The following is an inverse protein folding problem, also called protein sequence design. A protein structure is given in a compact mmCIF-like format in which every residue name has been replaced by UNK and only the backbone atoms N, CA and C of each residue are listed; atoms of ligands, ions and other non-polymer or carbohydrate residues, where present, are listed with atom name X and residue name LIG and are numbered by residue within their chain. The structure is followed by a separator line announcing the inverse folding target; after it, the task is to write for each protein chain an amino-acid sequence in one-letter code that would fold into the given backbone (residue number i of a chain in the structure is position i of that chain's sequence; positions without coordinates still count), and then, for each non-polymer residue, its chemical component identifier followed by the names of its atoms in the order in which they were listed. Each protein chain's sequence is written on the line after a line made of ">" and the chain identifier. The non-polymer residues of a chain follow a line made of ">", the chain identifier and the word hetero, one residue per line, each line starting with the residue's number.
data_IF_899800126458
#
_entry.id   IF_899800126458
#
_cell.length_a   1.000
_cell.length_b   1.000
_cell.length_c   1.000
_cell.angle_alpha   90.00
_cell.angle_beta   90.00
_cell.angle_gamma   90.00
#
_symmetry.space_group_name_H-M   'P 1'
#
loop_
_entity.id
_entity.type
_entity.pdbx_description
1 polymer ?
#
# COMPACT_ATOMS: atom_id res chain seq x y z
N UNK A 1 21.32 -15.80 18.62
CA UNK A 1 20.22 -14.37 18.44
C UNK A 1 19.37 -14.49 17.21
N UNK A 2 19.09 -15.51 16.57
CA UNK A 2 19.19 -15.32 15.18
C UNK A 2 17.67 -14.00 14.73
N UNK A 3 17.03 -14.20 15.36
CA UNK A 3 15.63 -12.97 15.15
C UNK A 3 15.84 -11.62 15.03
N UNK A 4 17.33 -11.21 16.31
CA UNK A 4 17.94 -10.43 16.29
C UNK A 4 18.74 -10.27 14.91
N UNK A 5 20.18 -10.75 14.63
CA UNK A 5 20.16 -10.39 13.31
C UNK A 5 20.07 -10.58 11.87
N UNK A 6 18.55 -11.04 12.07
CA UNK A 6 17.55 -10.82 10.55
C UNK A 6 16.57 -9.86 10.46
N UNK A 7 16.51 -8.92 11.47
CA UNK A 7 15.61 -7.95 11.78
C UNK A 7 16.47 -6.60 12.38
N UNK A 8 15.89 -5.49 11.47
CA UNK A 8 17.04 -4.29 11.33
C UNK A 8 15.58 -3.05 12.76
N UNK A 9 14.68 -3.78 12.61
CA UNK A 9 13.55 -3.55 14.26
C UNK A 9 14.77 -4.10 15.05
N UNK A 10 14.47 -5.43 15.43
CA UNK A 10 15.52 -5.61 16.64
C UNK A 10 16.39 -5.29 17.17
N UNK A 11 17.44 -5.35 15.62
CA UNK A 11 18.68 -4.71 16.08
C UNK A 11 18.53 -3.44 16.05
N UNK A 12 17.66 -2.42 15.86
CA UNK A 12 17.93 -1.02 16.13
C UNK A 12 17.89 -0.23 17.90
N UNK A 13 16.77 -1.53 18.54
CA UNK A 13 16.31 -1.17 20.10
C UNK A 13 17.59 -1.83 20.69
N UNK A 14 18.98 -2.28 20.40
CA UNK A 14 19.80 -2.78 21.33
C UNK A 14 19.99 -3.88 22.24
N UNK A 15 18.88 -4.39 22.35
CA UNK A 15 18.40 -5.45 22.96
C UNK A 15 18.08 -6.76 22.69
N UNK A 16 17.44 -7.60 23.48
CA UNK A 16 17.20 -9.55 23.03
C UNK A 16 15.78 -9.59 23.45
N UNK A 17 15.22 -10.73 22.98
CA UNK A 17 13.36 -10.61 22.51
C UNK A 17 12.72 -10.93 24.06
N UNK A 18 13.47 -11.55 25.03
CA UNK A 18 12.80 -11.39 26.56
C UNK A 18 12.70 -10.04 27.09
N UNK A 19 13.82 -9.29 26.97
CA UNK A 19 13.44 -8.20 27.26
C UNK A 19 12.84 -7.28 26.55
N UNK A 20 13.07 -7.07 25.06
CA UNK A 20 11.87 -6.52 24.70
C UNK A 20 10.06 -6.95 24.76
N UNK A 21 9.60 -8.56 25.15
CA UNK A 21 8.58 -8.44 25.83
C UNK A 21 8.19 -8.14 27.07
N UNK A 22 9.18 -7.63 27.91
CA UNK A 22 9.04 -7.14 29.52
C UNK A 22 9.02 -5.71 28.93
N UNK A 23 9.44 -5.50 28.32
CA UNK A 23 9.05 -4.11 27.75
C UNK A 23 7.77 -3.35 27.01
N UNK A 24 7.35 -4.26 26.35
CA UNK A 24 6.34 -4.69 25.98
C UNK A 24 5.15 -4.49 26.80
N UNK A 25 5.07 -5.33 27.93
CA UNK A 25 4.31 -5.31 28.90
C UNK A 25 4.06 -4.38 30.00
N UNK A 26 5.28 -4.26 29.82
CA UNK A 26 5.48 -3.09 31.26
C UNK A 26 5.01 -1.82 30.54
N UNK A 27 4.55 -1.58 29.46
CA UNK A 27 4.45 -0.57 28.78
C UNK A 27 2.78 -0.16 28.58
N UNK A 28 2.49 -1.69 28.44
CA UNK A 28 0.77 -1.91 28.21
C UNK A 28 0.07 -1.76 30.39
N UNK A 29 1.01 -1.83 31.03
CA UNK A 29 0.71 -1.90 32.47
C UNK A 29 0.62 -0.80 32.96
N UNK A 30 1.27 0.34 32.03
CA UNK A 30 0.90 1.92 32.77
C UNK A 30 -0.75 2.39 32.51
N UNK A 31 -0.74 2.90 33.70
CA UNK A 31 -2.13 3.33 33.68
C UNK A 31 -2.08 5.19 33.08
N UNK A 32 -1.22 5.46 34.27
CA UNK A 32 -1.01 7.30 34.37
C UNK A 32 0.74 7.38 34.21
N UNK A 33 1.03 8.00 33.32
CA UNK A 33 2.28 8.31 33.01
C UNK A 33 3.01 7.97 31.56
N UNK A 34 4.60 8.16 31.02
CA UNK A 34 4.77 8.37 30.24
C UNK A 34 5.11 6.68 29.79
N UNK A 35 4.51 6.20 28.00
CA UNK A 35 4.85 4.96 27.82
C UNK A 35 6.09 5.80 26.48
N UNK A 36 7.19 4.79 27.12
CA UNK A 36 8.06 4.81 26.42
C UNK A 36 8.54 3.80 25.17
N UNK A 37 7.82 2.93 25.16
CA UNK A 37 7.76 1.38 24.51
C UNK A 37 6.84 1.65 23.22
N UNK A 38 5.56 2.58 22.85
CA UNK A 38 4.85 2.88 22.58
C UNK A 38 5.46 3.10 20.56
N UNK A 39 6.67 3.76 20.45
CA UNK A 39 7.65 3.71 19.35
C UNK A 39 8.08 2.89 18.92
N UNK A 40 8.62 1.90 19.91
CA UNK A 40 9.00 0.53 19.52
C UNK A 40 7.65 -0.67 19.40
N UNK A 41 6.96 -0.32 19.74
CA UNK A 41 5.80 -1.35 19.53
C UNK A 41 5.49 -1.09 17.85
N UNK A 42 5.36 0.03 17.95
CA UNK A 42 4.24 0.41 16.22
C UNK A 42 5.80 0.75 15.12
N UNK A 43 7.01 -0.16 15.98
CA UNK A 43 8.10 0.16 14.60
C UNK A 43 7.87 -1.42 13.69
N UNK A 44 7.55 -2.43 14.56
CA UNK A 44 7.20 -3.82 13.87
C UNK A 44 6.45 -3.89 12.89
N UNK A 45 7.23 -4.38 11.36
CA UNK A 45 6.59 -4.72 10.16
C UNK A 45 5.74 -5.57 10.25
N UNK A 46 5.21 -6.37 11.57
CA UNK A 46 4.75 -7.60 11.41
C UNK A 46 5.18 -8.81 10.41
N UNK A 47 6.06 -8.97 9.62
CA UNK A 47 6.28 -9.70 8.68
C UNK A 47 6.70 -11.24 9.14
N UNK A 48 6.71 -11.43 10.41
CA UNK A 48 6.85 -12.40 10.92
C UNK A 48 8.36 -12.96 10.92
N UNK A 49 8.84 -12.67 10.56
CA UNK A 49 10.38 -13.04 10.21
C UNK A 49 10.72 -13.98 11.49
N UNK A 50 11.15 -12.82 12.37
CA UNK A 50 11.29 -13.54 13.72
C UNK A 50 11.20 -14.71 14.08
N UNK A 51 10.10 -15.10 13.77
CA UNK A 51 9.47 -16.72 14.46
C UNK A 51 10.19 -17.25 13.25
N UNK A 52 10.17 -17.18 12.23
CA UNK A 52 11.06 -18.21 11.23
C UNK A 52 12.46 -18.42 11.59
N UNK A 53 13.10 -18.00 11.95
CA UNK A 53 14.29 -17.64 12.32
C UNK A 53 14.48 -17.89 13.86
N UNK A 54 14.06 -18.18 14.62
CA UNK A 54 14.03 -18.40 16.02
C UNK A 54 13.72 -19.59 16.30
N UNK A 55 14.82 -20.27 17.24
CA UNK A 55 14.72 -21.30 17.13
C UNK A 55 13.73 -22.20 18.06
N UNK A 56 13.20 -21.50 18.97
CA UNK A 56 12.10 -21.32 19.72
C UNK A 56 10.82 -20.77 19.19
N UNK A 57 10.90 -20.56 17.95
CA UNK A 57 9.44 -19.72 17.60
C UNK A 57 9.11 -18.67 17.99
N UNK A 58 9.61 -17.72 18.52
CA UNK A 58 8.72 -16.70 19.01
C UNK A 58 9.04 -15.54 17.82
N UNK A 59 7.56 -15.24 17.95
CA UNK A 59 7.04 -14.22 17.02
C UNK A 59 6.37 -12.64 17.64
N UNK A 60 7.78 -12.09 17.51
CA UNK A 60 7.70 -10.69 17.56
C UNK A 60 6.67 -9.79 16.89
N UNK A 61 6.00 -10.28 15.84
CA UNK A 61 4.99 -9.60 14.84
C UNK A 61 3.80 -9.81 16.00
N UNK A 62 3.60 -11.45 16.30
CA UNK A 62 2.34 -10.95 16.68
C UNK A 62 2.59 -10.32 18.36
N UNK A 63 3.45 -10.59 19.03
CA UNK A 63 3.47 -9.84 20.07
C UNK A 63 3.19 -8.21 19.91
N UNK A 64 3.84 -7.91 19.09
CA UNK A 64 3.06 -6.34 18.68
C UNK A 64 2.22 -5.93 17.76
N UNK A 65 1.46 -6.48 17.55
CA UNK A 65 0.13 -6.27 16.91
C UNK A 65 -0.78 -6.83 18.24
N UNK A 66 -0.91 -7.59 19.24
CA UNK A 66 -1.47 -7.98 20.33
C UNK A 66 -1.39 -6.32 21.44
N UNK A 67 -0.22 -5.76 21.68
CA UNK A 67 0.13 -4.77 22.38
C UNK A 67 -0.52 -3.65 21.99
N UNK A 68 -0.87 -3.92 19.80
CA UNK A 68 -1.55 -1.91 19.29
C UNK A 68 -2.58 -2.20 19.47
N UNK A 69 -3.60 -3.45 19.43
CA UNK A 69 -4.66 -3.86 19.89
C UNK A 69 -4.77 -3.43 21.01
N UNK A 70 -4.52 -3.77 22.35
CA UNK A 70 -4.71 -3.10 23.21
C UNK A 70 -4.53 -1.78 23.55
N UNK A 71 -3.51 -1.62 23.21
CA UNK A 71 -3.41 0.10 23.00
C UNK A 71 -4.43 0.39 22.74
N UNK A 72 -5.22 0.27 21.27
CA UNK A 72 -6.23 0.79 20.84
C UNK A 72 -7.74 1.26 21.38
N UNK A 73 -7.66 -0.43 21.85
CA UNK A 73 -8.92 -0.41 23.31
C UNK A 73 -9.02 -0.13 24.18
N UNK A 74 -7.69 0.53 24.81
CA UNK A 74 -7.68 1.20 26.08
C UNK A 74 -7.44 2.27 25.86
N UNK A 75 -7.67 3.05 24.61
CA UNK A 75 -7.55 4.49 24.49
C UNK A 75 -5.89 5.00 24.53
N UNK A 76 -5.02 3.79 24.47
CA UNK A 76 -3.43 4.09 24.89
C UNK A 76 -2.59 4.40 23.90
N UNK A 77 -3.58 3.90 22.25
CA UNK A 77 -2.43 3.82 21.38
C UNK A 77 -2.46 6.10 21.09
N UNK A 78 -1.28 6.18 20.74
CA UNK A 78 -0.95 7.76 19.89
C UNK A 78 -1.69 7.97 18.82
N UNK A 79 -2.75 9.19 19.06
CA UNK A 79 -3.71 9.25 18.20
C UNK A 79 -2.92 9.25 16.45
N UNK A 80 -1.82 10.34 16.58
CA UNK A 80 -0.96 10.90 15.32
C UNK A 80 -0.46 9.45 14.57
N UNK A 81 -0.07 8.20 15.46
CA UNK A 81 0.99 7.17 14.51
C UNK A 81 0.30 6.24 13.43
N UNK A 82 -0.94 5.93 13.23
CA UNK A 82 -1.42 5.38 12.17
C UNK A 82 -2.25 6.25 11.24
N UNK A 83 -2.64 7.46 11.69
CA UNK A 83 -3.36 8.12 11.18
C UNK A 83 -3.93 8.27 9.89
N UNK A 84 -2.65 8.76 9.10
CA UNK A 84 -2.78 9.11 7.78
C UNK A 84 -3.00 7.63 7.07
N UNK A 85 -2.65 6.88 7.31
CA UNK A 85 -2.56 5.54 6.88
C UNK A 85 -4.06 4.99 6.75
N UNK A 86 -4.71 5.36 7.90
CA UNK A 86 -6.04 5.40 8.35
C UNK A 86 -6.87 5.98 7.03
N UNK A 87 -6.69 6.96 7.33
CA UNK A 87 -7.29 7.93 6.26
C UNK A 87 -7.17 7.91 4.80
N UNK A 88 -6.07 7.10 4.46
CA UNK A 88 -6.08 6.67 3.17
C UNK A 88 -6.84 5.03 3.00
N UNK A 89 -6.96 4.35 3.90
CA UNK A 89 -7.60 3.03 3.86
C UNK A 89 -9.28 3.58 3.80
N UNK A 90 -9.69 4.51 4.45
CA UNK A 90 -11.05 5.05 4.37
C UNK A 90 -11.08 5.52 3.07
N UNK A 91 -10.43 6.16 2.08
CA UNK A 91 -10.41 6.31 1.11
C UNK A 91 -10.53 5.30 0.18
N UNK A 92 -9.72 4.35 0.46
CA UNK A 92 -9.73 2.81 -0.40
C UNK A 92 -10.58 2.25 -0.18
N UNK A 93 -11.59 2.10 0.92
CA UNK A 93 -12.99 1.38 1.39
C UNK A 93 -14.06 2.52 0.74
N UNK A 94 -14.07 3.13 0.18
CA UNK A 94 -14.88 4.64 0.48
C UNK A 94 -15.38 4.34 -1.44
N UNK A 95 -16.50 5.42 -1.91
CA UNK A 95 -17.03 5.50 -3.13
C UNK A 95 -16.04 5.69 -4.19
N UNK A 96 -15.04 6.55 -3.74
CA UNK A 96 -14.73 6.56 -4.87
C UNK A 96 -13.94 6.02 -5.34
N UNK A 97 -13.37 4.80 -4.81
CA UNK A 97 -12.50 3.47 -5.27
C UNK A 97 -13.52 2.57 -5.39
N UNK A 98 -14.53 1.88 -4.64
CA UNK A 98 -14.95 0.80 -4.06
C UNK A 98 -16.00 0.44 -5.71
N UNK A 99 -15.69 -1.06 -5.96
CA UNK A 99 -16.28 -1.41 -7.59
C UNK A 99 -16.85 -2.64 -7.21
N UNK A 100 -17.73 -2.96 -7.30
CA UNK A 100 -17.96 -4.71 -7.30
C UNK A 100 -18.83 -4.98 -9.01
N UNK A 101 -18.28 -5.85 -9.76
CA UNK A 101 -19.47 -5.88 -10.85
C UNK A 101 -18.68 -6.99 -11.64
N UNK A 102 -20.05 -7.93 -12.25
CA UNK A 102 -19.84 -8.82 -12.85
C UNK A 102 -19.15 -8.65 -14.74
N UNK A 103 -18.66 -9.50 -15.43
CA UNK A 103 -18.19 -9.09 -16.48
C UNK A 103 -19.42 -8.33 -17.44
N UNK A 104 -19.16 -7.31 -18.39
CA UNK A 104 -20.43 -7.19 -19.40
C UNK A 104 -20.59 -8.52 -20.05
N UNK A 105 -21.94 -8.57 -20.17
CA UNK A 105 -22.76 -10.09 -20.68
C UNK A 105 -22.71 -10.90 -19.86
N UNK A 106 -22.53 -10.63 -18.63
CA UNK A 106 -22.85 -12.31 -17.93
C UNK A 106 -23.22 -11.54 -16.58
N UNK A 107 -24.20 -12.19 -16.05
CA UNK A 107 -24.89 -12.15 -14.80
C UNK A 107 -24.05 -12.98 -13.69
N UNK A 108 -23.35 -13.84 -13.48
CA UNK A 108 -22.64 -14.70 -12.73
C UNK A 108 -21.05 -14.38 -13.31
N UNK A 109 -20.19 -14.56 -11.90
CA UNK A 109 -19.06 -14.99 -12.42
C UNK A 109 -18.15 -16.19 -12.27
N UNK A 110 -17.35 -16.53 -13.08
CA UNK A 110 -16.52 -17.95 -12.49
C UNK A 110 -15.33 -17.34 -11.33
N UNK A 111 -15.08 -16.32 -11.88
CA UNK A 111 -14.06 -15.85 -11.24
C UNK A 111 -14.19 -14.20 -10.63
N UNK A 112 -13.74 -13.65 -9.16
CA UNK A 112 -13.57 -12.58 -9.16
C UNK A 112 -12.04 -11.80 -9.12
N UNK A 113 -11.88 -11.09 -9.99
CA UNK A 113 -10.21 -10.37 -9.93
C UNK A 113 -10.28 -9.14 -8.91
N UNK A 114 -9.54 -9.10 -7.86
CA UNK A 114 -9.27 -8.55 -6.59
C UNK A 114 -7.41 -7.79 -7.10
N UNK A 115 -7.40 -6.95 -7.71
CA UNK A 115 -5.99 -6.60 -8.19
C UNK A 115 -5.54 -5.84 -6.64
N UNK A 116 -5.95 -5.16 -5.27
CA UNK A 116 -6.16 -4.79 -3.98
C UNK A 116 -5.35 -2.86 -4.42
N UNK A 117 -5.90 -2.52 -3.63
CA UNK A 117 -5.58 -0.90 -3.10
C UNK A 117 -4.20 -0.33 -3.66
N UNK A 118 -3.26 -1.27 -3.77
CA UNK A 118 -2.28 -0.48 -3.84
C UNK A 118 -1.30 -0.60 -5.38
N UNK A 119 -1.62 -1.84 -6.04
CA UNK A 119 -1.40 -1.80 -7.35
C UNK A 119 -2.48 -1.75 -8.38
N UNK A 120 -3.54 -0.63 -7.51
CA UNK A 120 -4.51 0.43 -8.38
C UNK A 120 -4.15 1.57 -8.17
N UNK A 121 -3.30 2.01 -6.92
CA UNK A 121 -2.48 3.26 -6.98
C UNK A 121 -1.23 3.25 -7.80
N UNK A 122 -0.68 2.35 -7.64
CA UNK A 122 0.58 2.38 -8.52
C UNK A 122 1.03 2.29 -9.87
N UNK A 123 0.29 1.71 -10.41
CA UNK A 123 -0.07 1.30 -11.76
C UNK A 123 -1.26 0.36 -12.11
N UNK A 124 -2.18 1.82 -12.40
CA UNK A 124 -3.61 1.35 -12.61
C UNK A 124 -3.59 0.89 -13.83
N UNK A 125 -2.68 1.25 -14.89
CA UNK A 125 -2.65 0.89 -16.41
C UNK A 125 -2.57 -1.13 -16.13
N UNK A 126 -1.68 -1.37 -15.52
CA UNK A 126 -1.46 -2.79 -15.28
C UNK A 126 -2.73 -3.46 -14.78
N UNK A 127 -3.50 -2.95 -14.33
CA UNK A 127 -4.84 -3.56 -13.80
C UNK A 127 -5.91 -3.91 -14.42
N UNK A 128 -6.07 -2.91 -15.64
CA UNK A 128 -6.74 -3.48 -16.97
C UNK A 128 -5.97 -3.97 -17.53
N UNK A 129 -4.62 -4.28 -17.88
CA UNK A 129 -4.10 -5.17 -18.98
C UNK A 129 -4.10 -6.47 -18.45
N UNK A 130 -4.08 -7.28 -17.28
CA UNK A 130 -4.47 -7.90 -15.92
C UNK A 130 -6.02 -8.58 -16.49
N UNK A 131 -7.14 -7.73 -16.48
CA UNK A 131 -8.55 -7.81 -16.44
C UNK A 131 -8.73 -8.37 -17.75
N UNK A 132 -7.96 -7.76 -19.03
CA UNK A 132 -8.38 -7.91 -20.54
C UNK A 132 -8.19 -9.20 -20.53
N UNK A 133 -6.58 -9.67 -19.82
CA UNK A 133 -6.10 -11.02 -20.29
C UNK A 133 -6.97 -12.06 -19.44
N UNK A 134 -7.16 -11.41 -17.97
CA UNK A 134 -8.53 -12.49 -17.95
C UNK A 134 -9.65 -12.88 -18.05
N UNK A 135 -10.09 -11.90 -18.65
CA UNK A 135 -11.68 -11.71 -19.63
C UNK A 135 -11.02 -12.77 -20.69
N UNK A 136 -9.95 -12.63 -21.19
CA UNK A 136 -10.02 -13.21 -22.57
C UNK A 136 -9.74 -15.05 -21.98
N UNK A 137 -9.19 -15.17 -21.00
CA UNK A 137 -8.51 -16.74 -20.93
C UNK A 137 -9.36 -17.37 -20.03
N UNK A 138 -10.11 -16.96 -19.45
CA UNK A 138 -11.67 -17.56 -18.11
C UNK A 138 -12.87 -17.77 -18.84
N UNK A 139 -13.27 -18.68 -18.96
CA UNK A 139 -14.35 -19.15 -19.46
C UNK A 139 -15.47 -18.77 -18.47
N UNK A 140 -16.77 -18.41 -18.50
CA UNK A 140 -18.01 -18.21 -17.41
C UNK A 140 -17.76 -16.34 -16.81
N UNK A 141 -17.19 -15.99 -16.85
CA UNK A 141 -17.21 -14.41 -16.59
C UNK A 141 -16.32 -14.26 -15.58
N UNK A 142 -15.25 -13.56 -15.53
CA UNK A 142 -14.36 -12.50 -14.81
C UNK A 142 -15.15 -11.00 -13.92
N UNK A 143 -15.76 -11.27 -13.30
CA UNK A 143 -16.08 -10.31 -12.26
C UNK A 143 -14.85 -9.46 -11.63
N UNK A 144 -14.80 -8.19 -11.41
CA UNK A 144 -14.18 -7.45 -11.10
C UNK A 144 -14.47 -6.68 -9.43
N UNK A 145 -13.62 -6.97 -8.45
CA UNK A 145 -13.84 -5.85 -7.10
C UNK A 145 -12.08 -5.16 -7.12
N UNK A 146 -12.86 -3.85 -6.88
CA UNK A 146 -11.92 -2.62 -6.55
C UNK A 146 -12.33 -2.59 -4.73
N UNK A 147 -10.94 -2.36 -4.21
CA UNK A 147 -10.60 -1.67 -2.92
C UNK A 147 -9.82 -2.42 -2.10
N UNK A 148 -9.82 -1.96 -0.99
CA UNK A 148 -8.99 -2.78 0.22
C UNK A 148 -9.03 -3.48 1.14
N UNK A 149 -8.25 -4.53 1.20
CA UNK A 149 -8.32 -5.86 2.05
C UNK A 149 -7.87 -5.40 3.64
N UNK A 150 -8.71 -4.41 4.06
CA UNK A 150 -8.85 -3.88 5.25
C UNK A 150 -7.25 -3.78 6.38
N UNK A 151 -5.79 -4.75 5.74
CA UNK A 151 -4.85 -4.59 5.89
C UNK A 151 -4.09 -3.71 6.90
N UNK A 152 -4.36 -2.01 6.28
CA UNK A 152 -3.69 -1.36 7.29
C UNK A 152 -4.41 -1.17 8.87
N UNK A 153 -5.52 -1.38 8.84
CA UNK A 153 -6.85 -1.72 10.23
C UNK A 153 -5.64 -2.21 10.91
N UNK A 154 -6.04 -3.47 10.63
CA UNK A 154 -5.45 -4.76 11.56
C UNK A 154 -4.00 -4.13 11.66
N UNK A 155 -2.90 -3.72 10.54
CA UNK A 155 -1.47 -3.30 11.06
C UNK A 155 -1.63 -2.23 12.43
N UNK A 156 -2.68 -1.21 12.26
CA UNK A 156 -2.38 -0.42 12.98
C UNK A 156 -3.56 -1.12 14.52
N UNK A 157 -4.21 -2.03 14.79
CA UNK A 157 -4.55 -2.60 16.07
C UNK A 157 -6.51 -2.15 15.86
N UNK A 158 -6.53 -1.52 14.63
CA UNK A 158 -8.18 -1.69 14.85
C UNK A 158 -8.95 -2.72 14.32
N UNK A 159 -9.19 -3.36 15.11
CA UNK A 159 -9.57 -4.62 14.69
C UNK A 159 -10.84 -4.42 14.59
N UNK A 160 -11.97 -4.08 14.77
CA UNK A 160 -13.33 -3.76 15.04
C UNK A 160 -13.46 -3.38 13.25
N UNK A 161 -12.63 -1.92 12.68
CA UNK A 161 -12.38 -1.72 11.45
C UNK A 161 -12.26 -2.28 10.11
N UNK A 162 -11.43 -3.28 10.88
CA UNK A 162 -10.76 -4.64 9.74
C UNK A 162 -12.21 -5.78 9.77
N UNK A 163 -12.61 -5.96 10.57
CA UNK A 163 -13.57 -7.02 10.73
C UNK A 163 -14.99 -6.02 9.45
N UNK A 164 -15.11 -5.13 10.06
CA UNK A 164 -16.30 -4.55 9.26
C UNK A 164 -16.16 -4.12 7.72
N UNK A 165 -14.36 -3.91 7.28
CA UNK A 165 -13.79 -4.21 6.15
C UNK A 165 -13.79 -5.44 5.72
N UNK A 166 -13.97 -6.60 6.29
CA UNK A 166 -13.98 -7.76 5.84
C UNK A 166 -15.09 -8.33 5.82
N UNK A 167 -16.46 -7.99 6.82
CA UNK A 167 -17.58 -8.38 6.51
C UNK A 167 -18.50 -7.05 5.48
N UNK A 168 -18.27 -6.29 5.00
CA UNK A 168 -18.28 -5.62 3.94
C UNK A 168 -17.53 -6.21 2.10
N UNK A 169 -16.79 -6.66 2.34
CA UNK A 169 -16.07 -7.41 1.22
C UNK A 169 -16.74 -8.78 0.98
N UNK A 170 -16.67 -9.47 2.16
CA UNK A 170 -17.29 -10.83 1.89
C UNK A 170 -18.70 -11.08 1.60
N UNK A 171 -19.24 -9.71 1.94
CA UNK A 171 -20.66 -9.41 1.65
C UNK A 171 -20.97 -9.49 -0.13
N UNK A 172 -20.10 -8.48 -0.71
CA UNK A 172 -19.80 -8.08 -2.14
C UNK A 172 -19.57 -9.52 -2.73
N UNK A 173 -18.72 -10.28 -2.34
CA UNK A 173 -18.29 -11.64 -2.77
C UNK A 173 -19.47 -12.60 -3.11
N UNK A 174 -20.57 -12.68 -1.72
CA UNK A 174 -21.35 -13.24 -1.51
C UNK A 174 -22.32 -13.20 -2.47
N UNK A 175 -22.62 -12.04 -2.71
CA UNK A 175 -23.52 -10.58 -3.89
C UNK A 175 -23.13 -11.56 -5.25
N UNK A 176 -22.09 -11.87 -5.41
CA UNK A 176 -21.83 -11.89 -7.13
C UNK A 176 -21.52 -13.55 -7.45
N UNK A 177 -22.31 -14.11 -6.49
CA UNK A 177 -22.28 -15.76 -6.23
C UNK A 177 -21.10 -16.54 -5.13
N UNK A 178 -20.38 -16.39 -4.96
CA UNK A 178 -18.89 -16.30 -4.12
C UNK A 178 -17.98 -17.16 -5.45
N UNK A 179 -17.98 -16.47 -5.78
CA UNK A 179 -16.59 -16.89 -7.35
C UNK A 179 -15.41 -16.99 -6.55
N UNK A 180 -14.57 -17.97 -7.54
CA UNK A 180 -13.24 -17.97 -7.07
C UNK A 180 -12.53 -16.89 -6.99
N UNK A 181 -11.76 -16.55 -5.80
CA UNK A 181 -10.80 -15.27 -6.52
C UNK A 181 -9.39 -15.41 -6.28
N UNK A 182 -9.17 -14.25 -7.62
CA UNK A 182 -7.94 -13.92 -7.97
C UNK A 182 -7.34 -12.49 -7.68
N UNK A 183 -5.97 -12.54 -6.59
CA UNK A 183 -5.48 -11.48 -6.01
C UNK A 183 -4.10 -11.30 -7.08
N UNK A 184 -4.52 -9.72 -7.22
CA UNK A 184 -3.20 -9.04 -7.87
C UNK A 184 -1.96 -8.61 -6.86
N UNK A 185 -2.52 -9.06 -5.43
CA UNK A 185 -1.38 -8.08 -4.38
C UNK A 185 -1.45 -9.44 -3.01
N UNK A 186 -0.14 -9.92 -3.10
CA UNK A 186 0.47 -10.90 -1.88
C UNK A 186 -0.26 -10.55 -0.53
N UNK A 187 -0.49 -9.17 0.15
CA UNK A 187 -1.41 -9.29 1.21
C UNK A 187 -2.34 -9.32 0.87
N UNK A 188 -3.05 -9.10 -0.02
CA UNK A 188 -4.73 -9.03 -0.06
C UNK A 188 -4.80 -10.86 -0.29
N UNK A 189 -3.96 -11.80 -0.96
CA UNK A 189 -4.12 -13.51 -1.26
C UNK A 189 -4.19 -14.04 0.72
N UNK A 190 -2.97 -13.29 1.40
CA UNK A 190 -2.74 -13.85 2.71
C UNK A 190 -3.87 -12.89 3.68
N UNK A 191 -4.78 -11.93 3.67
CA UNK A 191 -5.54 -11.80 4.41
C UNK A 191 -6.96 -12.62 4.32
N UNK A 192 -6.91 -12.83 2.87
CA UNK A 192 -8.07 -13.53 2.52
C UNK A 192 -8.32 -14.75 2.31
N UNK A 193 -7.21 -15.75 2.23
CA UNK A 193 -7.04 -16.92 2.56
C UNK A 193 -7.52 -17.15 4.29
N UNK A 194 -6.72 -16.44 5.05
CA UNK A 194 -7.05 -16.35 6.56
C UNK A 194 -8.26 -16.26 6.52
N UNK A 195 -9.20 -15.04 6.24
CA UNK A 195 -9.97 -14.89 7.19
C UNK A 195 -11.08 -15.08 6.77
N UNK A 196 -11.13 -15.47 4.94
CA UNK A 196 -12.57 -15.53 4.21
C UNK A 196 -12.15 -17.68 3.71
N UNK A 197 -12.54 -18.39 5.03
CA UNK A 197 -12.26 -19.70 4.85
C UNK A 197 -13.09 -20.20 3.95
N UNK A 198 -13.87 -20.39 3.93
CA UNK A 198 -15.02 -20.54 2.54
C UNK A 198 -14.52 -20.42 0.58
N UNK A 199 -13.68 -19.18 0.77
CA UNK A 199 -13.24 -18.96 -0.67
C UNK A 199 -11.97 -19.69 -1.16
N UNK A 200 -12.23 -20.07 -2.11
CA UNK A 200 -10.94 -20.59 -2.77
C UNK A 200 -10.25 -19.18 -3.71
N UNK A 201 -8.87 -18.82 -3.08
CA UNK A 201 -8.16 -17.66 -3.46
C UNK A 201 -7.00 -18.10 -3.69
N UNK A 202 -6.81 -17.76 -5.31
CA UNK A 202 -5.23 -17.90 -5.74
C UNK A 202 -4.53 -16.43 -5.62
N UNK A 203 -3.26 -16.57 -6.41
CA UNK A 203 -3.38 -15.50 -7.41
C UNK A 203 -2.74 -15.09 -8.45
N UNK A 204 -2.82 -13.82 -9.06
CA UNK A 204 -2.25 -13.86 -10.68
C UNK A 204 -1.59 -14.52 -11.09
N UNK A 205 -0.50 -14.75 -10.31
CA UNK A 205 1.06 -15.24 -10.43
C UNK A 205 0.58 -16.80 -11.04
N UNK A 206 -0.20 -17.70 -10.23
CA UNK A 206 -0.39 -19.03 -9.68
C UNK A 206 -1.46 -18.93 -10.65
N UNK A 207 -2.05 -18.45 -11.26
CA UNK A 207 -3.51 -18.86 -12.11
C UNK A 207 -2.36 -18.07 -13.81
N UNK A 208 -1.38 -17.68 -14.13
CA UNK A 208 -0.52 -17.34 -15.47
C UNK A 208 0.03 -18.33 -15.38
N UNK A 209 0.97 -18.91 -14.29
CA UNK A 209 1.72 -19.86 -14.80
C UNK A 209 0.64 -21.41 -15.10
N UNK A 210 -0.51 -21.65 -15.02
CA UNK A 210 -1.41 -22.20 -15.10
C UNK A 210 -2.05 -22.16 -16.68
N UNK A 211 -1.99 -20.98 -16.80
CA UNK A 211 -2.99 -20.13 -18.39
C UNK A 211 -2.30 -19.56 -19.08
N UNK A 212 -0.52 -20.07 -18.84
CA UNK A 212 0.35 -19.52 -19.93
C UNK A 212 0.53 -18.13 -19.94
N UNK A 213 1.53 -17.46 -19.76
CA UNK A 213 1.75 -16.04 -20.40
C UNK A 213 1.38 -16.20 -21.90
N UNK A 214 0.47 -15.09 -22.38
CA UNK A 214 0.75 -15.07 -23.99
C UNK A 214 1.84 -15.04 -24.71
N UNK A 215 1.81 -15.77 -25.93
CA UNK A 215 3.17 -15.87 -26.46
C UNK A 215 3.62 -14.48 -27.04
N UNK A 216 2.93 -13.62 -27.43
CA UNK A 216 3.22 -12.32 -27.80
C UNK A 216 3.82 -11.66 -26.68
N UNK A 217 3.83 -11.96 -25.59
CA UNK A 217 5.30 -11.45 -24.68
C UNK A 217 6.26 -11.93 -24.60
N UNK A 218 6.35 -13.05 -25.14
CA UNK A 218 7.77 -13.79 -24.94
C UNK A 218 8.95 -12.89 -25.48
N UNK A 219 9.87 -12.76 -25.00
CA UNK A 219 11.34 -12.09 -26.03
C UNK A 219 10.44 -10.58 -25.92
N UNK A 220 9.31 -10.00 -25.62
CA UNK A 220 9.66 -8.74 -25.96
C UNK A 220 10.74 -7.42 -25.22
N UNK A 221 10.91 -7.73 -23.58
CA UNK A 221 12.13 -7.01 -23.21
C UNK A 221 13.57 -8.34 -23.40
N UNK A 222 15.16 -7.52 -23.68
CA UNK A 222 15.94 -7.71 -23.80
C UNK A 222 16.11 -8.97 -22.66
N UNK A 223 16.46 -10.04 -22.71
CA UNK A 223 17.14 -10.93 -21.44
C UNK A 223 18.22 -10.34 -20.69
N UNK A 224 17.69 -10.47 -19.11
CA UNK A 224 18.16 -9.71 -18.25
C UNK A 224 17.95 -10.97 -16.99
N UNK A 225 18.76 -10.48 -16.33
CA UNK A 225 19.40 -11.28 -14.88
C UNK A 225 18.67 -10.38 -13.74
N UNK A 226 17.47 -11.12 -13.31
CA UNK A 226 16.69 -10.09 -11.78
C UNK A 226 17.32 -10.87 -10.40
N UNK A 227 17.54 -10.06 -9.68
CA UNK A 227 17.56 -10.52 -8.08
C UNK A 227 15.66 -10.60 -7.48
N UNK A 228 15.00 -12.16 -7.26
CA UNK A 228 13.99 -11.94 -7.20
C UNK A 228 13.98 -11.54 -5.74
N UNK A 229 12.86 -10.81 -5.38
CA UNK A 229 12.62 -10.39 -3.82
C UNK A 229 10.86 -10.97 -3.56
N UNK A 230 10.85 -12.25 -2.86
CA UNK A 230 9.78 -12.65 -2.35
C UNK A 230 8.91 -11.85 -1.87
N UNK A 231 7.65 -11.46 -1.37
CA UNK A 231 6.66 -10.95 -0.41
C UNK A 231 6.95 -11.30 0.50
N UNK A 232 6.81 -10.88 1.75
CA UNK A 232 7.18 -11.56 2.95
C UNK A 232 5.48 -11.85 3.86
N UNK A 233 4.80 -11.59 3.18
CA UNK A 233 3.24 -12.04 3.41
C UNK A 233 2.85 -13.15 2.44
N UNK A 234 3.36 -13.83 1.51
CA UNK A 234 3.81 -15.10 0.80
C UNK A 234 4.35 -16.06 1.11
N UNK A 235 4.72 -15.76 2.28
CA UNK A 235 6.52 -16.51 2.32
C UNK A 235 6.07 -18.05 2.87
N UNK A 236 5.31 -18.45 3.22
CA UNK A 236 4.77 -19.82 3.10
C UNK A 236 4.03 -20.57 1.82
N UNK A 237 4.65 -20.01 0.89
CA UNK A 237 3.57 -20.16 -0.31
C UNK A 237 4.70 -20.59 -1.44
N UNK A 238 5.67 -21.79 -1.39
CA UNK A 238 5.80 -22.19 -2.22
C UNK A 238 5.81 -22.43 -3.65
N UNK A 239 4.51 -22.81 -4.35
CA UNK A 239 3.98 -22.98 -5.46
C UNK A 239 3.75 -21.35 -5.85
N UNK A 240 3.04 -20.46 -5.47
CA UNK A 240 3.49 -19.28 -5.87
C UNK A 240 4.62 -18.59 -6.21
N UNK A 241 5.78 -18.79 -5.19
CA UNK A 241 7.12 -17.94 -5.43
C UNK A 241 7.88 -18.69 -6.66
N UNK A 242 7.26 -20.22 -6.97
CA UNK A 242 7.84 -21.16 -7.84
C UNK A 242 7.00 -20.28 -8.99
N UNK A 243 5.45 -20.68 -9.03
CA UNK A 243 5.04 -20.05 -10.60
C UNK A 243 5.80 -18.87 -10.65
N UNK A 244 5.97 -17.31 -9.90
CA UNK A 244 7.28 -15.96 -10.31
C UNK A 244 8.35 -16.64 -11.08
N UNK A 245 8.64 -17.73 -10.66
CA UNK A 245 10.35 -18.04 -11.16
C UNK A 245 9.91 -18.71 -12.68
N UNK A 246 8.73 -19.37 -12.84
CA UNK A 246 8.72 -20.21 -13.92
C UNK A 246 8.12 -18.98 -15.10
N UNK A 247 7.44 -18.24 -14.28
CA UNK A 247 6.83 -16.87 -15.42
C UNK A 247 8.71 -16.17 -16.16
N UNK A 248 9.12 -15.47 -14.97
CA UNK A 248 10.06 -15.01 -15.22
C UNK A 248 11.16 -15.76 -16.53
N UNK A 249 11.45 -16.69 -16.13
CA UNK A 249 12.08 -17.84 -17.05
C UNK A 249 11.56 -18.16 -18.36
N UNK A 250 10.15 -18.21 -18.63
CA UNK A 250 9.54 -18.57 -19.82
C UNK A 250 9.79 -17.01 -20.62
N UNK A 251 9.35 -15.87 -19.65
CA UNK A 251 9.82 -14.78 -20.62
C UNK A 251 11.08 -14.43 -21.33
N UNK A 252 11.85 -15.47 -21.13
CA UNK A 252 13.44 -15.46 -21.43
C UNK A 252 14.37 -14.90 -20.68
N UNK A 253 13.84 -14.70 -19.04
CA UNK A 253 14.92 -13.78 -18.52
C UNK A 253 15.26 -14.68 -17.20
N UNK A 254 16.54 -14.25 -16.58
CA UNK A 254 16.87 -15.36 -15.47
C UNK A 254 17.07 -14.72 -14.22
N UNK A 255 16.96 -15.89 -13.49
CA UNK A 255 16.32 -15.24 -11.88
C UNK A 255 17.67 -16.00 -11.03
N UNK A 256 18.47 -15.13 -10.17
CA UNK A 256 18.55 -15.27 -9.38
C UNK A 256 18.29 -14.76 -7.94
N UNK A 257 18.67 -15.87 -6.62
CA UNK A 257 18.06 -15.22 -5.45
C UNK A 257 19.09 -14.64 -4.13
N UNK A 258 18.51 -13.95 -3.50
CA UNK A 258 18.92 -13.10 -2.42
C UNK A 258 19.30 -13.88 -1.53
N UNK A 259 20.44 -13.58 -0.44
CA UNK A 259 20.49 -14.19 0.32
C UNK A 259 19.49 -14.86 1.38
N UNK A 260 18.82 -13.78 1.51
CA UNK A 260 17.38 -14.19 2.16
C UNK A 260 16.28 -14.27 1.51
N UNK A 261 15.77 -15.25 0.36
CA UNK A 261 14.75 -15.88 -0.48
C UNK A 261 13.43 -16.52 0.18
N UNK A 262 12.70 -16.53 -0.25
CA UNK A 262 11.47 -17.44 -0.13
C UNK A 262 11.04 -17.51 1.11
N UNK A 263 10.83 -18.69 1.83
CA UNK A 263 10.91 -18.38 3.40
C UNK A 263 11.42 -17.80 4.61
N UNK A 264 12.68 -17.85 4.02
CA UNK A 264 13.75 -16.53 4.67
C UNK A 264 13.54 -14.75 4.17
N UNK A 265 12.85 -14.90 3.53
CA UNK A 265 12.92 -13.37 2.90
C UNK A 265 12.15 -12.15 3.73
N UNK A 266 12.97 -10.67 3.80
CA UNK A 266 13.17 -9.91 4.64
C UNK A 266 12.11 -8.94 3.95
N UNK A 267 11.74 -8.07 4.91
CA UNK A 267 10.85 -7.39 4.47
C UNK A 267 11.20 -5.97 3.67
N UNK A 268 10.09 -5.70 3.33
CA UNK A 268 10.51 -3.82 2.21
C UNK A 268 10.10 -2.52 3.68
N UNK A 269 9.40 -2.78 4.26
CA UNK A 269 9.21 -1.86 6.15
C UNK A 269 7.65 -1.32 5.35
N UNK A 270 7.28 -1.69 4.46
CA UNK A 270 5.69 -1.42 4.63
C UNK A 270 4.69 -1.84 5.28
N UNK A 271 4.41 -3.53 5.39
CA UNK A 271 3.88 -4.04 6.67
C UNK A 271 4.06 -3.36 7.53
N UNK A 272 2.67 -3.51 8.78
CA UNK A 272 2.89 -3.32 10.03
C UNK A 272 2.83 -1.58 10.11
N UNK A 273 2.37 -1.40 8.89
CA UNK A 273 2.90 0.85 9.18
C UNK A 273 3.99 1.83 9.46
N UNK A 274 5.14 0.59 8.80
CA UNK A 274 6.55 1.15 9.94
C UNK A 274 6.78 2.42 9.79
N UNK A 275 6.93 2.85 8.55
CA UNK A 275 7.19 3.98 7.67
C UNK A 275 6.00 5.15 8.21
N UNK A 276 5.07 5.24 9.03
CA UNK A 276 4.37 5.90 9.04
C UNK A 276 4.68 5.91 10.94
N UNK A 277 4.92 5.17 11.56
CA UNK A 277 5.52 4.96 13.14
C UNK A 277 6.86 5.55 13.47
N UNK A 278 8.08 5.03 12.70
CA UNK A 278 9.32 5.05 12.46
C UNK A 278 10.01 5.18 11.36
N UNK A 279 10.24 6.28 10.50
CA UNK A 279 11.00 6.46 8.93
C UNK A 279 12.50 5.74 9.21
N UNK A 280 13.14 6.10 10.56
CA UNK A 280 14.15 5.50 10.57
C UNK A 280 15.04 4.53 10.47
N UNK A 281 13.97 3.47 10.95
CA UNK A 281 13.76 2.11 11.18
C UNK A 281 13.70 1.57 9.88
N UNK A 282 12.84 1.84 9.32
CA UNK A 282 12.37 1.81 7.85
C UNK A 282 13.49 2.13 6.85
N UNK A 283 13.88 3.15 6.70
CA UNK A 283 15.01 3.50 5.67
C UNK A 283 16.33 2.16 6.38
N UNK A 284 16.47 1.83 7.59
CA UNK A 284 17.75 0.75 7.62
C UNK A 284 17.05 -0.56 7.45
N UNK A 285 15.79 -1.00 7.14
CA UNK A 285 14.77 -2.16 6.70
C UNK A 285 15.03 -2.33 5.18
N UNK A 286 15.05 -1.16 4.57
CA UNK A 286 15.52 -1.02 3.09
C UNK A 286 16.78 -1.14 2.26
N UNK A 287 17.88 -0.28 3.30
CA UNK A 287 19.18 -0.03 3.17
C UNK A 287 19.71 -1.33 2.72
N UNK A 288 19.80 -2.04 4.00
CA UNK A 288 19.78 -3.56 4.35
C UNK A 288 19.58 -4.16 3.23
N UNK A 289 18.47 -4.57 2.45
CA UNK A 289 17.95 -4.84 1.55
C UNK A 289 18.50 -5.00 -0.16
N UNK A 290 18.47 -3.44 -0.16
CA UNK A 290 19.21 -3.35 -1.11
C UNK A 290 20.55 -3.63 -1.71
N UNK A 291 21.39 -3.35 -0.05
CA UNK A 291 22.59 -3.87 -0.83
C UNK A 291 23.22 -5.44 -0.73
N UNK A 292 22.12 -6.37 -0.42
CA UNK A 292 22.28 -8.11 -0.24
C UNK A 292 22.54 -8.25 -2.21
N UNK A 293 22.52 -7.31 -3.02
CA UNK A 293 22.62 -7.52 -4.70
C UNK A 293 22.81 -6.29 -5.72
N UNK A 294 23.75 -6.33 -5.82
CA UNK A 294 23.80 -5.28 -7.34
C UNK A 294 23.07 -5.24 -8.53
N UNK A 295 22.43 -6.66 -8.80
CA UNK A 295 21.56 -7.06 -9.84
C UNK A 295 20.15 -6.17 -9.96
N UNK A 296 19.59 -6.29 -11.00
CA UNK A 296 18.15 -5.77 -11.03
C UNK A 296 17.07 -6.03 -10.11
N UNK A 297 16.08 -5.34 -9.20
CA UNK A 297 15.35 -6.27 -8.87
C UNK A 297 14.12 -6.51 -9.64
N UNK A 298 13.35 -8.00 -8.83
CA UNK A 298 12.47 -8.53 -9.39
C UNK A 298 11.28 -8.88 -8.24
N UNK A 299 10.15 -7.66 -7.88
CA UNK A 299 9.12 -7.83 -7.10
C UNK A 299 7.58 -8.00 -7.94
N UNK A 300 6.74 -9.11 -7.22
CA UNK A 300 5.63 -9.21 -7.53
C UNK A 300 4.54 -8.37 -6.60
N UNK A 301 4.87 -7.67 -5.97
CA UNK A 301 4.22 -6.88 -4.71
C UNK A 301 4.39 -5.15 -5.34
N UNK A 302 3.60 -4.72 -5.53
CA UNK A 302 3.45 -2.70 -5.95
C UNK A 302 4.56 -2.50 -4.96
N UNK A 303 3.67 -2.49 -3.42
CA UNK A 303 4.77 -1.70 -2.58
C UNK A 303 6.24 -2.31 -2.53
N UNK A 304 6.47 -3.27 -2.40
CA UNK A 304 8.07 -3.83 -2.29
C UNK A 304 8.60 -3.15 -3.71
N UNK A 305 8.19 -3.36 -5.02
CA UNK A 305 8.63 -2.46 -6.15
C UNK A 305 9.06 -0.84 -5.45
N UNK A 306 7.78 -0.29 -5.56
CA UNK A 306 7.80 1.14 -4.65
C UNK A 306 8.35 1.76 -3.73
N UNK A 307 8.93 0.61 -2.59
CA UNK A 307 9.52 1.03 -1.59
C UNK A 307 11.04 0.86 -1.51
N UNK A 308 11.71 -0.09 -2.80
CA UNK A 308 13.34 -0.19 -3.18
C UNK A 308 12.93 0.66 -3.99
N UNK A 309 12.50 1.31 -4.89
CA UNK A 309 12.76 1.84 -6.17
C UNK A 309 12.70 3.77 -5.49
N UNK A 310 12.45 4.42 -4.26
CA UNK A 310 12.38 5.28 -3.62
C UNK A 310 13.75 5.20 -2.78
N UNK A 311 14.33 4.15 -2.91
CA UNK A 311 15.50 4.39 -2.13
C UNK A 311 17.07 4.08 -3.23
N UNK A 312 16.07 3.73 -4.18
CA UNK A 312 17.54 4.19 -5.73
C UNK A 312 17.53 2.64 -6.17
N UNK A 313 17.15 1.80 -5.94
CA UNK A 313 16.97 0.37 -6.18
C UNK A 313 16.71 0.18 -7.47
N UNK A 314 17.18 -0.45 -8.62
CA UNK A 314 16.13 -0.64 -9.43
C UNK A 314 15.70 -1.59 -9.71
N UNK A 315 14.17 -1.29 -9.71
CA UNK A 315 13.17 -2.30 -9.19
C UNK A 315 12.31 -2.02 -10.35
N UNK A 316 12.22 -3.96 -10.71
CA UNK A 316 10.99 -4.45 -11.63
C UNK A 316 10.08 -4.84 -11.14
N UNK A 317 8.56 -4.61 -11.47
CA UNK A 317 7.52 -4.89 -10.94
C UNK A 317 7.41 -6.15 -12.17
N UNK A 318 6.72 -8.16 -11.65
CA UNK A 318 6.81 -8.87 -12.65
C UNK A 318 6.04 -8.24 -13.91
N UNK A 319 4.18 -7.63 -13.21
CA UNK A 319 3.98 -6.80 -14.49
C UNK A 319 4.68 -5.85 -15.73
N UNK A 320 5.62 -5.32 -15.34
CA UNK A 320 6.59 -4.64 -16.52
C UNK A 320 7.08 -5.66 -17.57
N UNK A 321 7.37 -7.06 -16.71
CA UNK A 321 8.12 -7.97 -17.69
C UNK A 321 6.52 -8.67 -18.86
N UNK A 322 5.80 -8.57 -18.62
CA UNK A 322 4.54 -8.98 -19.35
C UNK A 322 3.61 -7.68 -20.24
N UNK A 323 4.09 -6.24 -19.55
CA UNK A 323 3.02 -5.13 -20.36
C UNK A 323 4.02 -4.01 -20.44
N UNK A 324 5.23 -3.81 -19.84
CA UNK A 324 6.14 -3.00 -19.40
C UNK A 324 6.75 -2.15 -21.48
N UNK A 325 7.13 -1.80 -21.53
CA UNK A 325 7.73 -1.17 -22.61
C UNK A 325 9.37 -1.38 -22.41
N UNK A 326 10.08 -1.33 -23.71
CA UNK A 326 11.13 -1.27 -23.82
C UNK A 326 11.83 -0.40 -22.99
N UNK A 327 11.81 0.58 -22.88
CA UNK A 327 12.69 2.14 -22.23
C UNK A 327 12.58 1.97 -20.85
N UNK A 328 12.10 0.60 -20.01
CA UNK A 328 11.53 0.79 -18.56
C UNK A 328 13.07 0.59 -17.90
N UNK A 329 13.36 1.17 -17.04
CA UNK A 329 14.99 1.18 -16.83
C UNK A 329 14.54 0.41 -15.12
N UNK A 330 13.83 0.37 -14.96
CA UNK A 330 13.12 0.20 -13.02
C UNK A 330 13.87 1.07 -11.95
N UNK A 331 14.52 2.18 -12.19
CA UNK A 331 14.59 3.16 -11.95
C UNK A 331 13.08 4.34 -11.06
N UNK A 332 12.04 3.86 -12.21
CA UNK A 332 11.38 4.92 -11.58
C UNK A 332 10.62 4.89 -10.68
N UNK A 333 10.37 6.29 -9.95
CA UNK A 333 9.53 6.14 -8.53
C UNK A 333 8.38 5.77 -8.69
N UNK A 334 7.64 4.92 -7.86
CA UNK A 334 6.10 5.34 -7.50
C UNK A 334 5.80 6.40 -7.15
N UNK A 335 4.39 6.32 -7.19
CA UNK A 335 3.45 7.51 -7.26
C UNK A 335 3.54 8.55 -5.64
N UNK A 336 3.42 9.39 -5.83
CA UNK A 336 3.09 10.17 -3.91
C UNK A 336 1.74 9.85 -3.62
N UNK A 337 1.42 10.32 -2.50
CA UNK A 337 0.29 9.86 -1.71
C UNK A 337 -1.19 10.61 -2.36
N UNK A 338 -0.87 11.67 -2.87
CA UNK A 338 -1.85 12.23 -3.88
C UNK A 338 -2.43 11.92 -4.61
N UNK A 339 -0.90 11.10 -5.30
CA UNK A 339 -1.49 10.90 -7.05
C UNK A 339 -1.80 8.94 -6.23
N UNK A 340 -1.31 8.40 -5.75
CA UNK A 340 -2.16 7.01 -5.27
C UNK A 340 -3.62 6.93 -5.22
N UNK A 341 -4.02 8.40 -4.59
CA UNK A 341 -5.67 8.28 -4.13
C UNK A 341 -6.15 8.43 -5.72
N UNK A 342 -5.67 9.79 -6.30
CA UNK A 342 -5.94 9.79 -7.79
C UNK A 342 -6.05 8.96 -8.85
N UNK A 343 -4.60 7.61 -8.80
CA UNK A 343 -5.29 6.59 -9.74
C UNK A 343 -6.18 5.66 -9.50
N UNK A 344 -6.51 5.41 -8.25
CA UNK A 344 -7.48 4.60 -7.70
C UNK A 344 -8.67 5.03 -8.14
N UNK A 345 -9.12 6.64 -7.85
CA UNK A 345 -10.40 7.06 -7.98
C UNK A 345 -10.87 7.14 -9.78
N UNK A 346 -9.76 7.44 -10.72
CA UNK A 346 -9.29 7.22 -11.69
C UNK A 346 -9.51 5.90 -12.64
N UNK A 347 -8.73 5.20 -12.01
CA UNK A 347 -9.10 3.69 -12.52
C UNK A 347 -10.34 3.55 -12.58
N UNK A 348 -11.28 3.53 -11.30
CA UNK A 348 -12.63 3.27 -10.73
C UNK A 348 -13.51 3.84 -12.15
N UNK A 349 -13.31 5.14 -12.32
CA UNK A 349 -14.01 5.89 -13.39
C UNK A 349 -13.46 5.34 -14.72
N UNK A 350 -12.85 4.93 -15.36
CA UNK A 350 -12.05 4.18 -16.27
C UNK A 350 -13.30 2.90 -16.66
N UNK A 351 -12.97 1.89 -15.53
CA UNK A 351 -13.87 0.86 -15.97
C UNK A 351 -15.43 1.31 -15.52
N UNK A 352 -15.91 1.94 -14.86
CA UNK A 352 -17.24 1.94 -15.21
C UNK A 352 -17.79 2.73 -16.48
N UNK A 353 -17.23 3.64 -17.31
CA UNK A 353 -16.79 4.06 -18.18
C UNK A 353 -17.03 3.63 -19.40
N UNK A 354 -15.64 2.58 -19.93
CA UNK A 354 -15.05 1.92 -20.60
C UNK A 354 -15.88 0.61 -20.79
N UNK A 355 -16.05 -0.12 -19.72
CA UNK A 355 -16.62 -1.56 -19.41
C UNK A 355 -18.21 -1.73 -19.39
N UNK A 356 -18.77 -0.60 -18.75
CA UNK A 356 -20.10 -0.71 -17.69
C UNK A 356 -20.91 0.63 -18.81
N UNK A 357 -20.72 1.29 -19.29
CA UNK A 357 -20.89 2.51 -20.23
C UNK A 357 -22.17 3.77 -18.95
N UNK A 358 -21.41 2.97 -17.79
CA UNK A 358 -22.11 4.60 -16.86
C UNK A 358 -21.40 5.91 -16.99
N UNK A 359 -22.28 6.61 -16.91
CA UNK A 359 -21.78 8.17 -16.70
C UNK A 359 -21.04 8.06 -15.08
N UNK A 360 -19.68 9.27 -15.41
CA UNK A 360 -18.70 9.45 -14.80
C UNK A 360 -19.13 10.71 -14.65
N UNK A 361 -19.42 11.32 -13.21
CA UNK A 361 -19.25 12.73 -13.38
C UNK A 361 -17.64 13.15 -12.97
N UNK A 362 -17.30 14.06 -13.66
CA UNK A 362 -15.80 14.66 -13.53
C UNK A 362 -16.12 15.69 -12.51
N UNK A 363 -15.86 15.86 -11.43
CA UNK A 363 -15.10 16.83 -10.13
C UNK A 363 -14.44 17.82 -11.02
N UNK A 364 -15.21 18.83 -11.22
CA UNK A 364 -13.92 20.37 -11.71
C UNK A 364 -13.36 20.49 -10.07
N UNK A 365 -12.44 20.05 -9.59
CA UNK A 365 -11.90 20.94 -8.23
C UNK A 365 -11.24 22.07 -8.91
N UNK A 366 -10.76 22.85 -8.12
CA UNK A 366 -9.60 23.99 -8.31
C UNK A 366 -8.24 23.67 -8.81
N UNK A 367 -8.32 24.28 -9.69
CA UNK A 367 -6.60 23.97 -10.14
C UNK A 367 -5.71 24.73 -9.46
N UNK A 368 -4.46 23.61 -8.96
CA UNK A 368 -3.66 24.04 -8.20
C UNK A 368 -2.19 23.76 -8.98
N UNK A 369 -1.57 24.64 -9.13
CA UNK A 369 0.44 24.98 -9.21
C UNK A 369 1.12 24.66 -8.32
N UNK A 370 1.84 23.46 -7.94
CA UNK A 370 2.63 23.14 -7.03
C UNK A 370 3.96 22.93 -7.57
N UNK A 371 5.17 23.41 -7.24
CA UNK A 371 6.32 23.25 -7.70
C UNK A 371 7.14 22.35 -7.08
N UNK A 372 7.75 21.75 -7.58
CA UNK A 372 8.30 20.06 -7.29
C UNK A 372 8.81 20.32 -5.90
N UNK A 373 9.42 21.37 -5.48
CA UNK A 373 10.27 21.19 -4.21
C UNK A 373 8.91 21.27 -2.90
N UNK A 374 7.34 22.21 -3.13
CA UNK A 374 6.55 22.12 -2.46
C UNK A 374 6.15 20.98 -2.50
N UNK A 375 5.78 20.16 -3.58
CA UNK A 375 5.54 18.98 -3.57
C UNK A 375 6.45 17.36 -2.93
N UNK A 376 7.54 17.60 -2.70
CA UNK A 376 8.21 17.14 -1.85
C UNK A 376 8.19 17.11 -0.65
N UNK A 377 8.05 18.75 -0.34
CA UNK A 377 7.72 19.20 1.18
C UNK A 377 6.09 18.45 1.80
N UNK A 378 5.21 18.41 0.85
CA UNK A 378 3.81 17.63 1.02
C UNK A 378 3.82 16.19 1.26
N UNK A 379 4.48 15.44 0.80
CA UNK A 379 4.89 14.08 0.57
C UNK A 379 5.68 13.94 2.02
N UNK A 380 6.50 14.74 2.58
CA UNK A 380 7.59 14.24 3.63
C UNK A 380 6.20 14.65 5.31
N UNK A 381 5.19 15.74 4.84
CA UNK A 381 4.48 16.34 5.96
C UNK A 381 3.51 14.74 5.83
N UNK A 382 3.02 14.58 4.77
CA UNK A 382 2.11 13.91 4.10
C UNK A 382 0.47 14.69 4.25
N UNK A 383 0.48 15.41 3.67
CA UNK A 383 -0.27 16.64 3.01
C UNK A 383 -0.88 15.90 1.57
N UNK A 384 -2.13 15.77 1.98
CA UNK A 384 -2.79 15.51 0.31
C UNK A 384 -2.97 16.86 -0.91
N UNK A 385 -2.77 16.90 -1.82
CA UNK A 385 -3.83 17.84 -2.85
C UNK A 385 -4.90 17.94 -2.66
N UNK A 386 -5.81 17.28 -1.90
CA UNK A 386 -7.14 17.59 -1.62
C UNK A 386 -7.34 18.33 -0.10
N UNK A 387 -6.19 17.99 0.26
CA UNK A 387 -6.27 18.92 1.60
C UNK A 387 -5.79 20.29 1.24
N UNK A 388 -5.15 20.39 0.50
CA UNK A 388 -5.00 22.21 0.07
C UNK A 388 -6.30 22.36 -0.43
N UNK A 389 -6.80 21.41 -1.56
CA UNK A 389 -7.85 21.64 -2.61
C UNK A 389 -9.09 22.32 -1.34
N UNK A 390 -9.24 21.78 0.11
CA UNK A 390 -10.27 22.37 0.81
C UNK A 390 -10.21 23.67 1.54
N UNK A 391 -8.88 23.56 1.77
CA UNK A 391 -8.38 24.71 2.28
C UNK A 391 -8.46 26.25 1.30
N UNK A 392 -7.82 25.86 0.28
CA UNK A 392 -7.99 27.51 -0.67
C UNK A 392 -9.50 27.19 -1.18
N UNK A 393 -10.72 26.32 -0.96
CA UNK A 393 -12.13 26.33 -1.99
C UNK A 393 -12.52 27.14 -0.28
N UNK A 394 -11.98 26.51 0.84
CA UNK A 394 -13.20 27.54 1.52
C UNK A 394 -13.04 28.65 1.75
N UNK A 395 -11.15 29.35 2.05
CA UNK A 395 -10.64 30.31 2.49
C UNK A 395 -11.49 31.28 1.23
N UNK A 396 -11.32 30.82 -0.46
CA UNK A 396 -12.46 31.75 -1.44
C UNK A 396 -13.67 31.62 -1.33
N UNK A 397 -14.29 30.66 -1.05
CA UNK A 397 -15.75 31.21 -0.50
C UNK A 397 -15.97 32.46 0.39
N UNK A 398 -15.38 31.97 1.51
CA UNK A 398 -15.71 32.42 2.72
C UNK A 398 -15.20 34.27 3.05
N UNK A 399 -13.71 34.04 2.21
CA UNK A 399 -12.89 35.06 2.76
C UNK A 399 -11.80 34.98 4.05
N UNK A 400 -12.18 33.94 4.73
CA UNK A 400 -11.25 33.52 5.61
C UNK A 400 -10.04 33.60 5.08
N UNK A 401 -9.37 34.66 5.16
CA UNK A 401 -7.89 34.54 4.89
C UNK A 401 -6.92 35.35 4.82
N UNK A 402 -5.59 35.42 5.57
CA UNK A 402 -4.62 36.15 6.25
C UNK A 402 -4.00 36.86 5.11
N UNK A 403 -3.97 38.13 4.61
CA UNK A 403 -2.93 38.34 2.94
C UNK A 403 -1.60 38.62 3.72
N UNK A 404 -0.46 37.75 3.31
CA UNK A 404 0.89 38.86 3.45
C UNK A 404 0.97 39.98 2.51
N UNK A 405 1.30 40.89 3.05
CA UNK A 405 1.76 42.09 1.99
C UNK A 405 3.34 42.35 1.24
N UNK A 406 3.85 41.56 2.40
CA UNK A 406 5.32 41.88 1.70
C UNK A 406 6.30 40.95 -0.08
N UNK A 407 4.98 39.54 0.50
CA UNK A 407 4.98 38.30 -0.78
C UNK A 407 4.10 38.39 -2.01
N UNK A 408 2.92 39.34 -1.39
CA UNK A 408 1.85 39.37 -2.37
C UNK A 408 0.75 37.55 -1.91
N UNK A 409 0.88 37.24 -0.99
CA UNK A 409 0.30 35.66 -0.71
C UNK A 409 -1.08 36.04 0.01
N UNK A 410 -1.46 34.76 -0.03
CA UNK A 410 -2.54 34.31 1.22
C UNK A 410 -2.46 33.49 2.15
N UNK A 411 -2.44 33.36 3.26
CA UNK A 411 -2.41 31.61 4.56
C UNK A 411 -3.84 31.64 4.55
N UNK A 412 -4.26 30.26 4.49
CA UNK A 412 -5.66 30.18 4.85
C UNK A 412 -5.53 29.08 5.69
N UNK A 413 -6.36 28.42 6.37
CA UNK A 413 -6.44 27.28 7.07
C UNK A 413 -7.58 26.56 6.83
N UNK A 414 -7.96 25.42 6.91
CA UNK A 414 -9.17 24.48 7.17
C UNK A 414 -8.98 23.16 8.28
N UNK A 415 -10.30 23.16 8.86
CA UNK A 415 -9.89 21.55 9.61
C UNK A 415 -11.17 20.86 9.09
N UNK A 416 -10.47 19.89 8.22
CA UNK A 416 -11.53 19.01 7.26
C UNK A 416 -11.66 17.73 7.82
N UNK A 417 -10.76 16.96 9.08
CA UNK A 417 -10.69 15.88 9.87
C UNK A 417 -10.05 16.37 11.22
N UNK A 418 -9.99 15.89 12.14
CA UNK A 418 -8.80 16.23 13.26
C UNK A 418 -7.84 16.60 13.09
N UNK A 419 -7.13 16.99 11.90
CA UNK A 419 -6.24 17.93 11.63
C UNK A 419 -6.24 19.04 10.96
N UNK A 420 -5.95 20.19 11.30
CA UNK A 420 -5.66 21.49 10.50
C UNK A 420 -4.71 21.70 9.56
N UNK A 421 -5.06 22.03 8.41
CA UNK A 421 -4.18 22.53 7.42
C UNK A 421 -4.58 23.78 7.35
N UNK A 422 -2.82 24.19 7.31
CA UNK A 422 -2.43 25.62 7.01
C UNK A 422 -1.65 25.78 4.65
N UNK A 423 -1.88 26.75 4.38
CA UNK A 423 -1.68 26.53 3.46
C UNK A 423 -1.32 28.08 2.64
N UNK A 424 -0.19 28.08 1.94
CA UNK A 424 0.23 29.84 1.97
C UNK A 424 0.24 29.89 -0.12
N UNK A 425 -0.78 30.43 -0.61
CA UNK A 425 -1.04 30.51 -1.49
C UNK A 425 -1.17 31.86 -2.74
N UNK A 426 -1.36 32.07 -3.82
CA UNK A 426 -1.32 33.28 -4.70
C UNK A 426 -2.36 32.46 -5.65
N UNK A 427 -3.39 33.58 -6.57
CA UNK A 427 -4.01 33.24 -7.24
C UNK A 427 -2.87 33.66 -8.93
N UNK A 428 -3.11 32.22 -9.74
CA UNK A 428 -2.38 32.29 -10.95
C UNK A 428 -3.23 32.17 -12.21
N UNK A 429 -3.19 32.13 -13.27
CA UNK A 429 -3.98 32.39 -14.47
C UNK A 429 -5.86 31.85 -14.03
N UNK A 430 -6.04 30.53 -14.03
CA UNK A 430 -7.20 30.15 -13.63
C UNK A 430 -6.96 28.99 -12.66
N UNK A 431 -5.74 29.03 -11.92
CA UNK A 431 -5.66 28.65 -10.82
C UNK A 431 -5.02 28.96 -9.45
N UNK A 432 -4.11 28.65 -8.74
CA UNK A 432 -4.02 29.18 -7.23
C UNK A 432 -2.15 28.44 -7.01
N UNK A 433 -1.23 29.08 -7.25
CA UNK A 433 -0.16 28.82 -7.05
C UNK A 433 0.11 28.39 -5.39
N UNK A 434 0.62 26.90 -5.22
CA UNK A 434 0.79 26.99 -3.28
C UNK A 434 2.37 26.99 -3.57
N UNK A 435 2.80 27.81 -2.67
CA UNK A 435 3.96 28.27 -1.87
C UNK A 435 4.02 27.38 -0.68
N UNK A 436 3.49 27.27 0.40
CA UNK A 436 4.09 25.93 1.16
C UNK A 436 2.67 25.51 2.13
N UNK A 437 2.82 24.78 3.02
CA UNK A 437 1.72 24.04 3.51
C UNK A 437 2.05 23.24 5.00
N UNK A 438 1.33 23.33 5.79
CA UNK A 438 1.83 22.76 7.20
C UNK A 438 0.42 22.42 7.64
N UNK A 439 0.66 21.19 8.83
CA UNK A 439 -0.37 20.49 9.51
C UNK A 439 -0.04 20.34 11.00
N UNK A 440 -1.32 20.57 11.80
CA UNK A 440 -1.24 20.40 13.32
C UNK A 440 -2.30 20.51 13.57
N UNK A 441 -2.77 19.71 14.92
CA UNK A 441 -3.51 19.06 15.38
C UNK A 441 -4.58 20.18 16.46
N UNK A 442 -3.53 21.21 16.41
CA UNK A 442 -4.36 22.36 17.56
C UNK A 442 -6.18 22.18 16.95
N UNK A 443 -7.09 22.56 17.67
CA UNK A 443 -8.31 23.72 17.13
C UNK A 443 -8.05 24.98 17.37
N UNK A 444 -8.33 25.57 15.98
CA UNK A 444 -7.89 27.12 16.27
C UNK A 444 -9.60 27.34 16.51
N UNK A 445 -10.19 28.28 17.56
CA UNK A 445 -11.36 28.95 18.47
C UNK A 445 -11.05 30.27 17.76
N UNK A 446 -12.44 30.67 16.86
CA UNK A 446 -12.60 31.91 16.27
C UNK A 446 -12.93 32.92 17.37
#
# INVERSE_FOLDING_TARGET
>A
MECVKACEFLAHYGSYPKRYVREIYNNLSIVMGMRHANRMINSCSLCGLCKQVCPNGLNMGEICLEARNLMVETGKMPPSTHEFALRDLRFSTGDQFVLNRHQPGFTTSSVLFFPGCQLSASKPHYVQKIYDLLCAKVSGGVGLSLGCCGAPARWAGQEELFKETLEKIEGEWRNLGSPRLITGCPTCYSIFKKEISEARIETIWTVLDQLGVPEAMEGTLSPRVFAVHDACTTRNEPELQESVRKIVQKLGHQVIELERSRETTDCCGYGGLMSFANKEVTQKVRQRRIEESEADYLAYCAMCRDNYAKEGKKVFHLLDLLFGDEGLTGSEKGPGFSKRQENRARLKKFFLKELWGEAVVEEKGINLIIPDQVQQLLEERMILEEDLRAVISQAESTGSKFKNIEKNTFIAYCRPVTVTYWVEYSPEGDGFLVHNAYCHRLKIDE
#
